data_IF_033249667704
#
_entry.id   IF_033249667704
#
_cell.length_a   1.000
_cell.length_b   1.000
_cell.length_c   1.000
_cell.angle_alpha   90.00
_cell.angle_beta   90.00
_cell.angle_gamma   90.00
#
_symmetry.space_group_name_H-M   'P 1'
#
loop_
_entity.id
_entity.type
_entity.pdbx_description
1 polymer ?
#
# COMPACT_ATOMS: atom_id res chain seq x y z
N UNK A 1 -9.00 -4.67 33.68
CA UNK A 1 -7.94 -4.47 32.36
C UNK A 1 -7.97 -5.21 31.28
N UNK A 2 -9.47 -5.50 30.91
CA UNK A 2 -9.55 -5.78 29.46
C UNK A 2 -9.93 -4.61 28.67
N UNK A 3 -10.48 -3.45 28.98
CA UNK A 3 -10.73 -2.22 28.20
C UNK A 3 -9.54 -1.55 27.77
N UNK A 4 -8.15 -1.88 28.55
CA UNK A 4 -7.21 -0.97 27.63
C UNK A 4 -6.24 -1.70 26.94
N UNK A 5 -6.44 -3.23 26.82
CA UNK A 5 -5.90 -4.33 25.41
C UNK A 5 -6.85 -4.21 24.10
N UNK A 6 -8.07 -3.81 24.49
CA UNK A 6 -9.01 -3.46 23.27
C UNK A 6 -8.51 -1.88 22.56
N UNK A 7 -8.01 -1.33 23.15
CA UNK A 7 -8.19 0.78 22.60
C UNK A 7 -5.92 0.42 21.60
N UNK A 8 -5.35 -0.78 22.28
CA UNK A 8 -4.03 -0.35 21.32
C UNK A 8 -4.03 -0.45 20.17
N UNK A 9 -4.95 -1.59 20.00
CA UNK A 9 -4.83 -1.08 18.07
C UNK A 9 -4.97 0.34 17.39
N UNK A 10 -5.95 1.05 18.14
CA UNK A 10 -6.54 2.46 18.30
C UNK A 10 -5.39 3.16 18.46
N UNK A 11 -4.90 3.14 19.50
CA UNK A 11 -3.66 4.08 19.71
C UNK A 11 -2.58 3.91 18.95
N UNK A 12 -2.22 2.77 18.38
CA UNK A 12 -1.22 2.79 17.44
C UNK A 12 -1.32 3.20 15.91
N UNK A 13 -2.98 3.47 15.10
CA UNK A 13 -3.47 3.91 14.15
C UNK A 13 -3.19 5.31 14.56
N UNK A 14 -3.96 5.72 15.71
CA UNK A 14 -3.76 7.16 16.10
C UNK A 14 -2.65 7.84 16.25
N UNK A 15 -1.25 6.84 16.43
CA UNK A 15 0.15 7.18 16.65
C UNK A 15 0.74 7.68 15.36
N UNK A 16 0.11 6.29 14.31
CA UNK A 16 0.61 6.79 12.58
C UNK A 16 0.11 7.90 11.78
N UNK A 17 -1.36 8.56 12.37
CA UNK A 17 -1.84 9.57 11.80
C UNK A 17 -1.26 10.80 12.43
N UNK A 18 -0.37 10.95 13.79
CA UNK A 18 -0.09 11.90 14.16
C UNK A 18 1.78 11.86 14.03
N UNK A 19 2.05 11.01 13.43
CA UNK A 19 3.48 10.56 13.06
C UNK A 19 3.01 10.52 11.35
N UNK A 20 2.18 10.62 10.05
CA UNK A 20 2.27 11.22 9.24
C UNK A 20 2.01 12.48 9.26
N UNK A 21 1.19 13.13 10.16
CA UNK A 21 1.09 14.52 10.34
C UNK A 21 2.48 15.39 10.70
N UNK A 22 3.57 14.97 11.28
CA UNK A 22 5.01 15.26 11.57
C UNK A 22 5.20 15.27 10.42
N UNK A 23 5.61 14.11 9.54
CA UNK A 23 6.26 14.42 8.31
C UNK A 23 6.23 15.47 7.34
N UNK A 24 5.47 15.98 7.30
CA UNK A 24 4.99 17.88 6.85
C UNK A 24 6.24 18.94 7.22
N UNK A 25 6.52 18.79 8.86
CA UNK A 25 7.45 19.51 9.53
C UNK A 25 8.81 19.30 9.23
N UNK A 26 9.16 17.63 8.95
CA UNK A 26 10.41 17.22 9.26
C UNK A 26 10.88 16.81 8.08
N UNK A 27 9.89 17.31 6.88
CA UNK A 27 10.46 17.14 5.78
C UNK A 27 11.58 17.39 5.29
N UNK A 28 12.64 18.36 5.59
CA UNK A 28 13.98 18.79 5.38
C UNK A 28 14.92 17.74 5.45
N UNK A 29 14.76 16.85 6.55
CA UNK A 29 15.87 15.73 7.11
C UNK A 29 15.83 14.49 6.68
N UNK A 30 16.08 14.03 6.03
CA UNK A 30 15.51 12.72 5.39
C UNK A 30 16.01 11.80 6.30
N UNK A 31 16.68 11.69 7.19
CA UNK A 31 16.94 10.90 8.26
C UNK A 31 15.98 10.32 9.72
N UNK A 32 15.25 11.93 9.68
CA UNK A 32 14.12 11.48 10.63
C UNK A 32 12.89 10.64 9.96
N UNK A 33 12.86 11.68 8.45
CA UNK A 33 11.45 10.95 7.73
C UNK A 33 11.67 9.41 7.86
N UNK A 34 13.24 9.21 7.42
CA UNK A 34 13.47 7.70 7.23
C UNK A 34 12.92 7.07 8.68
N UNK A 35 13.21 7.03 9.93
CA UNK A 35 12.87 6.56 10.86
C UNK A 35 11.11 6.70 11.20
N UNK A 36 10.88 8.00 10.82
CA UNK A 36 9.22 7.89 10.82
C UNK A 36 8.89 7.05 9.73
N UNK A 37 8.90 6.76 8.66
CA UNK A 37 8.72 5.82 8.31
C UNK A 37 8.73 4.55 8.34
N UNK A 38 9.59 4.00 8.93
CA UNK A 38 10.01 3.41 9.79
C UNK A 38 8.85 2.74 10.58
N UNK A 39 8.98 3.50 11.81
CA UNK A 39 8.15 3.68 12.76
C UNK A 39 6.48 3.28 12.41
N UNK A 40 6.08 4.17 11.48
CA UNK A 40 4.66 3.46 10.91
C UNK A 40 4.33 2.39 10.12
N UNK A 41 5.77 1.53 9.63
CA UNK A 41 5.43 0.51 9.11
C UNK A 41 5.77 -0.57 10.53
N UNK A 42 6.33 -0.65 11.45
CA UNK A 42 6.17 -1.11 12.71
C UNK A 42 4.76 -0.88 13.04
N UNK A 43 4.58 -0.01 13.47
CA UNK A 43 3.09 0.18 14.36
C UNK A 43 1.57 -0.40 13.25
N UNK A 44 1.88 -0.29 12.09
CA UNK A 44 0.68 -1.09 11.11
C UNK A 44 0.96 -2.60 11.34
N UNK A 45 2.55 -2.93 11.35
CA UNK A 45 2.39 -4.98 11.67
C UNK A 45 2.23 -4.93 12.72
N UNK A 46 2.30 -4.31 14.14
CA UNK A 46 1.82 -4.66 15.34
C UNK A 46 0.10 -4.57 15.39
N UNK A 47 -0.43 -3.19 15.20
CA UNK A 47 -1.53 -2.97 15.40
C UNK A 47 -2.63 -3.90 14.65
N UNK A 48 -1.93 -4.93 13.68
CA UNK A 48 -2.74 -6.04 12.49
C UNK A 48 -2.81 -6.90 13.17
N UNK A 49 -1.45 -7.53 14.01
CA UNK A 49 -1.38 -8.41 14.65
C UNK A 49 -2.03 -8.77 15.61
N UNK A 50 -1.74 -7.51 16.37
CA UNK A 50 -2.53 -7.19 18.47
C UNK A 50 -4.49 -7.10 17.84
N UNK A 51 -4.64 -6.72 16.68
CA UNK A 51 -5.70 -6.89 16.85
C UNK A 51 -6.88 -8.59 16.17
N UNK A 52 -5.84 -9.39 15.63
CA UNK A 52 -6.10 -10.73 15.51
C UNK A 52 -5.86 -11.37 16.61
N UNK A 53 -4.74 -11.05 16.87
CA UNK A 53 -4.30 -11.89 18.29
C UNK A 53 -5.27 -11.52 19.75
N UNK A 54 -6.06 -10.50 19.53
CA UNK A 54 -6.82 -10.31 20.97
C UNK A 54 -8.30 -10.39 20.08
N UNK A 55 -8.55 -10.98 19.44
CA UNK A 55 -9.95 -10.76 18.02
C UNK A 55 -10.46 -9.46 18.84
N UNK A 56 -10.26 -8.43 18.44
CA UNK A 56 -11.02 -7.07 19.25
C UNK A 56 -10.84 -6.23 17.88
N UNK A 57 -10.65 -6.70 16.75
CA UNK A 57 -11.34 -6.13 15.02
C UNK A 57 -12.59 -5.31 15.60
N UNK A 58 -12.37 -3.92 15.41
CA UNK A 58 -14.12 -3.18 15.52
C UNK A 58 -13.83 -2.22 14.03
N UNK A 59 -15.46 -1.69 13.81
CA UNK A 59 -15.78 -1.11 12.98
C UNK A 59 -14.57 0.63 13.13
N UNK A 60 -14.60 0.85 14.03
CA UNK A 60 -13.86 2.13 14.58
C UNK A 60 -12.33 2.03 14.25
N UNK A 61 -11.76 1.01 14.75
CA UNK A 61 -10.52 0.57 14.58
C UNK A 61 -9.94 0.76 12.90
N UNK A 62 -10.57 0.00 12.32
CA UNK A 62 -10.81 -0.61 11.06
C UNK A 62 -10.91 0.79 10.01
N UNK A 63 -11.89 1.67 10.76
CA UNK A 63 -11.57 3.09 9.69
C UNK A 63 -10.81 3.92 10.15
N UNK A 64 -10.20 4.24 11.55
CA UNK A 64 -9.21 5.02 11.75
C UNK A 64 -7.66 4.68 11.18
N UNK A 65 -7.65 3.04 11.05
CA UNK A 65 -6.03 2.23 10.12
C UNK A 65 -6.75 2.58 8.38
N UNK A 66 -7.79 2.54 7.94
CA UNK A 66 -7.81 3.38 7.16
C UNK A 66 -7.46 5.05 6.63
N UNK A 67 -7.62 5.44 7.40
CA UNK A 67 -7.49 7.30 7.59
C UNK A 67 -6.01 7.17 8.03
N UNK A 68 -5.37 6.38 8.51
CA UNK A 68 -4.15 6.44 8.98
C UNK A 68 -2.75 6.22 8.05
N UNK A 69 -3.60 5.00 6.95
CA UNK A 69 -2.70 4.30 6.00
C UNK A 69 -2.88 5.43 4.89
N UNK A 70 -4.16 5.94 4.64
CA UNK A 70 -4.93 6.94 3.97
C UNK A 70 -3.56 8.10 3.65
N UNK A 71 -3.38 8.86 5.04
CA UNK A 71 -2.57 9.76 5.09
C UNK A 71 -0.94 9.68 5.54
N UNK A 72 -1.09 8.47 5.56
CA UNK A 72 0.46 7.78 5.35
C UNK A 72 1.46 8.16 4.08
N UNK A 73 0.62 7.36 3.36
CA UNK A 73 0.88 7.01 1.48
C UNK A 73 0.54 8.37 1.29
N UNK A 74 -0.52 9.56 1.91
CA UNK A 74 -0.45 10.57 0.92
C UNK A 74 0.56 11.57 1.40
N UNK A 75 1.57 11.72 2.49
CA UNK A 75 2.81 12.28 3.09
C UNK A 75 3.65 11.87 2.34
N UNK A 76 3.60 10.72 2.59
CA UNK A 76 4.73 9.72 1.42
C UNK A 76 4.99 10.10 0.29
N UNK A 77 3.66 10.27 -0.83
CA UNK A 77 3.75 10.56 -2.00
C UNK A 77 4.43 12.24 -2.30
N UNK A 78 3.68 12.94 -1.28
CA UNK A 78 4.08 14.74 -1.29
C UNK A 78 5.28 14.49 -0.74
N UNK A 79 6.14 13.92 -0.14
CA UNK A 79 7.53 13.78 0.52
C UNK A 79 8.58 13.29 -0.69
N UNK A 80 7.82 12.81 -1.39
CA UNK A 80 8.83 11.91 -2.86
C UNK A 80 8.71 12.81 -3.95
N UNK A 81 7.74 13.49 -4.58
CA UNK A 81 7.02 14.18 -5.77
C UNK A 81 7.76 15.92 -5.26
N UNK A 82 8.07 16.07 -3.83
CA UNK A 82 8.53 17.57 -3.34
C UNK A 82 10.19 17.62 -3.26
N UNK A 83 10.58 16.37 -2.70
CA UNK A 83 11.76 16.35 -2.27
C UNK A 83 13.17 15.40 -3.09
N UNK A 84 12.56 14.34 -3.92
CA UNK A 84 12.97 13.28 -4.53
C UNK A 84 12.88 12.90 -5.80
N UNK A 85 12.25 14.28 -6.38
CA UNK A 85 11.33 14.22 -7.92
C UNK A 85 12.94 14.09 -8.83
N UNK A 86 13.91 14.70 -8.47
CA UNK A 86 15.24 14.00 -9.43
C UNK A 86 15.81 12.48 -9.63
N UNK A 87 15.57 11.64 -8.56
CA UNK A 87 15.34 10.42 -8.28
C UNK A 87 14.46 9.90 -9.09
N UNK A 88 13.01 10.33 -9.31
CA UNK A 88 11.81 9.71 -9.56
C UNK A 88 11.45 9.81 -11.40
N UNK A 89 11.87 11.08 -11.85
CA UNK A 89 11.81 11.90 -13.19
C UNK A 89 12.10 10.51 -14.16
N UNK A 90 12.99 10.25 -14.00
CA UNK A 90 12.86 8.74 -15.34
C UNK A 90 12.38 7.94 -15.70
N UNK A 91 11.86 7.27 -13.99
CA UNK A 91 10.70 6.68 -13.95
C UNK A 91 9.19 7.07 -13.77
N UNK A 92 9.30 7.99 -14.03
CA UNK A 92 7.38 8.61 -14.03
C UNK A 92 6.84 7.81 -15.41
N UNK A 93 6.89 7.61 -16.18
CA UNK A 93 6.40 7.33 -17.33
C UNK A 93 5.87 5.88 -16.94
N UNK A 94 6.85 4.89 -15.96
CA UNK A 94 6.96 3.90 -15.94
C UNK A 94 5.35 3.81 -14.47
N UNK A 95 5.98 4.93 -13.69
CA UNK A 95 4.78 4.51 -12.88
C UNK A 95 3.49 5.10 -13.61
N UNK A 96 3.54 5.85 -14.36
CA UNK A 96 1.86 6.41 -15.19
C UNK A 96 1.52 5.03 -15.94
N UNK A 97 2.55 4.48 -16.18
CA UNK A 97 2.06 3.33 -16.97
C UNK A 97 0.84 2.01 -15.72
N UNK A 98 1.67 1.82 -14.97
CA UNK A 98 1.39 1.26 -13.48
C UNK A 98 -0.39 1.61 -13.62
N UNK A 99 -0.51 2.90 -13.49
CA UNK A 99 -1.17 3.99 -12.80
C UNK A 99 -2.44 3.45 -14.37
N UNK A 100 -2.63 3.77 -15.31
CA UNK A 100 -3.05 3.38 -16.64
C UNK A 100 -4.04 2.23 -16.24
N UNK A 101 -2.75 0.93 -16.54
CA UNK A 101 -3.23 -0.25 -16.69
C UNK A 101 -4.42 -0.33 -15.34
N UNK A 102 -3.85 -0.38 -14.26
CA UNK A 102 -4.64 -0.42 -13.21
C UNK A 102 -6.55 0.26 -13.14
N UNK A 103 -6.21 1.23 -13.53
CA UNK A 103 -7.64 2.28 -14.01
C UNK A 103 -8.32 1.52 -15.14
N UNK A 104 -7.59 0.82 -16.26
CA UNK A 104 -8.18 -0.02 -17.29
C UNK A 104 -9.20 -1.17 -16.75
N UNK A 105 -7.97 -1.67 -15.43
CA UNK A 105 -8.63 -2.84 -14.96
C UNK A 105 -9.74 -2.70 -14.26
N UNK A 106 -10.11 -1.68 -12.97
CA UNK A 106 -10.94 -1.11 -12.67
C UNK A 106 -12.71 -0.57 -13.39
N UNK A 107 -12.12 0.32 -14.80
CA UNK A 107 -13.11 0.26 -15.96
C UNK A 107 -13.60 -0.82 -16.55
N UNK A 108 -12.93 -1.77 -16.97
CA UNK A 108 -13.27 -3.61 -17.30
C UNK A 108 -13.57 -4.21 -16.15
N UNK A 109 -13.73 -4.43 -15.23
CA UNK A 109 -14.57 -4.76 -14.36
C UNK A 109 -15.77 -4.24 -13.82
N UNK A 110 -15.90 -3.22 -13.64
CA UNK A 110 -16.74 -1.97 -13.67
C UNK A 110 -18.13 -2.09 -14.77
N UNK A 111 -17.78 -2.26 -15.94
CA UNK A 111 -18.47 -2.80 -17.31
C UNK A 111 -19.12 -3.93 -17.16
N UNK A 112 -18.24 -4.81 -16.74
CA UNK A 112 -18.03 -6.59 -16.99
C UNK A 112 -19.43 -6.55 -15.70
N UNK A 113 -18.89 -6.65 -14.34
CA UNK A 113 -19.65 -6.84 -13.18
C UNK A 113 -20.94 -6.01 -12.53
N UNK A 114 -20.75 -4.53 -13.22
CA UNK A 114 -21.25 -3.69 -12.66
C UNK A 114 -21.16 -3.02 -10.87
N UNK A 115 -20.14 -4.03 -10.55
CA UNK A 115 -19.54 -3.82 -9.25
C UNK A 115 -17.75 -3.37 -9.39
N UNK A 116 -17.50 -2.53 -8.27
CA UNK A 116 -16.20 -2.29 -8.35
C UNK A 116 -15.65 -3.74 -7.11
N UNK A 117 -14.60 -4.39 -7.45
CA UNK A 117 -13.52 -5.39 -6.91
C UNK A 117 -12.33 -4.82 -6.49
N UNK A 118 -12.00 -4.44 -5.37
CA UNK A 118 -10.63 -4.12 -4.62
C UNK A 118 -10.07 -5.45 -4.48
N UNK A 119 -9.17 -6.31 -5.57
CA UNK A 119 -8.67 -7.46 -5.87
C UNK A 119 -7.06 -6.72 -4.96
N UNK A 120 -7.33 -8.18 -3.91
CA UNK A 120 -5.69 -7.72 -3.11
C UNK A 120 -5.10 -8.99 -3.28
N UNK A 121 -4.83 -8.74 -4.45
CA UNK A 121 -3.73 -9.72 -4.99
C UNK A 121 -2.16 -10.08 -4.67
N UNK A 122 -0.99 -11.20 -4.20
CA UNK A 122 -0.35 -11.41 -3.71
C UNK A 122 0.80 -10.14 -4.30
N UNK A 123 0.84 -9.92 -5.69
CA UNK A 123 1.05 -8.71 -6.16
C UNK A 123 0.95 -7.58 -5.86
N UNK A 124 -0.35 -7.11 -5.48
CA UNK A 124 -0.32 -5.82 -4.90
C UNK A 124 0.00 -5.68 -3.72
N UNK A 125 0.52 -6.88 -2.34
CA UNK A 125 0.76 -6.53 -1.14
C UNK A 125 2.41 -7.03 -1.41
N UNK A 126 2.95 -7.18 -2.62
CA UNK A 126 4.20 -7.24 -2.76
C UNK A 126 4.56 -6.20 -3.37
N UNK A 127 4.16 -5.22 -3.96
CA UNK A 127 4.25 -3.85 -4.46
C UNK A 127 4.40 -2.94 -3.47
N UNK A 128 3.15 -3.13 -2.77
CA UNK A 128 2.81 -2.10 -1.34
C UNK A 128 4.07 -2.51 -0.46
N UNK A 129 5.02 -3.48 -0.19
CA UNK A 129 6.10 -3.53 0.71
C UNK A 129 7.35 -2.81 -0.20
N UNK A 130 7.40 -3.18 -1.51
CA UNK A 130 8.34 -2.83 -2.27
C UNK A 130 8.32 -1.11 -2.42
N UNK A 131 7.36 -0.43 -2.34
CA UNK A 131 7.12 1.00 -2.51
C UNK A 131 7.61 1.41 -1.32
N UNK A 132 7.36 0.82 -0.29
CA UNK A 132 8.08 1.18 1.39
C UNK A 132 9.62 0.94 1.27
N UNK A 133 10.32 0.07 1.05
CA UNK A 133 11.28 -0.81 0.65
C UNK A 133 12.21 0.47 -0.18
N UNK A 134 11.92 0.84 -1.10
CA UNK A 134 12.08 1.78 -2.45
C UNK A 134 12.26 3.11 -1.64
N UNK A 135 11.34 3.50 -0.65
CA UNK A 135 11.50 5.13 -0.44
C UNK A 135 12.39 5.20 0.84
N UNK A 136 12.32 3.78 1.62
CA UNK A 136 13.57 3.79 2.72
C UNK A 136 14.99 4.04 2.12
N UNK A 137 15.12 3.16 0.62
CA UNK A 137 16.53 3.06 0.06
C UNK A 137 16.62 4.26 -0.54
N UNK A 138 16.14 5.13 -1.23
CA UNK A 138 16.13 6.62 -1.36
C UNK A 138 16.31 8.07 -0.60
N UNK A 139 15.96 7.21 1.04
CA UNK A 139 16.15 8.29 1.98
C UNK A 139 17.58 7.88 2.42
N UNK A 140 18.40 6.77 2.59
CA UNK A 140 19.34 6.49 2.49
C UNK A 140 20.70 6.84 2.00
N UNK A 141 20.04 6.26 0.75
CA UNK A 141 21.28 6.42 -0.89
C UNK A 141 21.25 7.82 -1.62
N UNK A 142 19.93 8.85 -1.77
CA UNK A 142 19.91 9.37 -2.59
C UNK A 142 19.41 9.24 -3.73
N UNK A 143 20.05 7.75 -4.02
CA UNK A 143 19.80 7.30 -5.89
C UNK A 143 18.39 6.51 -5.83
N UNK A 144 17.55 6.44 -7.10
CA UNK A 144 16.90 5.60 -7.45
C UNK A 144 16.61 4.47 -7.94
N UNK A 145 17.93 3.58 -7.66
CA UNK A 145 18.39 2.66 -8.44
C UNK A 145 17.29 1.66 -8.20
N UNK A 146 16.41 1.15 -7.04
CA UNK A 146 15.50 0.16 -6.85
C UNK A 146 14.62 0.43 -7.31
N UNK A 147 13.72 2.10 -7.98
CA UNK A 147 12.62 2.48 -8.32
C UNK A 147 12.32 1.59 -9.52
N UNK A 148 13.54 1.60 -10.50
CA UNK A 148 13.58 0.90 -11.64
C UNK A 148 12.97 -0.56 -11.72
N UNK A 149 13.41 -1.38 -10.43
CA UNK A 149 13.33 -2.90 -9.92
C UNK A 149 11.48 -2.70 -9.54
N UNK A 150 10.78 -1.61 -8.79
CA UNK A 150 9.58 -1.17 -8.38
C UNK A 150 8.63 -1.10 -9.14
N UNK A 151 9.29 -0.01 -11.10
CA UNK A 151 8.85 -0.01 -11.90
C UNK A 151 8.12 -1.58 -12.60
N UNK A 152 9.02 -2.23 -12.19
CA UNK A 152 9.10 -3.58 -13.35
C UNK A 152 7.86 -4.40 -12.90
N UNK A 153 8.04 -4.98 -11.53
CA UNK A 153 7.41 -5.46 -10.08
C UNK A 153 5.90 -4.95 -10.87
N UNK A 154 5.84 -3.46 -10.47
CA UNK A 154 4.54 -3.07 -10.31
C UNK A 154 4.21 -2.88 -11.79
N UNK A 155 4.81 -3.23 -12.77
CA UNK A 155 4.19 -3.82 -13.88
C UNK A 155 3.08 -4.59 -14.07
N UNK A 156 4.04 -5.43 -13.74
CA UNK A 156 3.84 -7.02 -13.81
C UNK A 156 2.60 -7.24 -12.83
N UNK A 157 2.44 -6.78 -11.68
CA UNK A 157 1.33 -6.98 -10.91
C UNK A 157 -0.09 -6.31 -11.22
N UNK A 158 0.39 -5.24 -12.28
CA UNK A 158 -1.38 -4.56 -12.74
C UNK A 158 -1.59 -5.22 -13.77
N UNK A 159 -0.90 -6.34 -14.37
CA UNK A 159 -1.00 -6.69 -15.81
C UNK A 159 -1.49 -8.26 -15.09
N UNK A 160 -1.44 -8.79 -14.35
CA UNK A 160 -1.58 -10.03 -13.37
C UNK A 160 -3.54 -9.06 -12.88
N UNK A 161 -3.36 -8.60 -12.28
CA UNK A 161 -4.68 -7.66 -11.74
C UNK A 161 -5.73 -7.49 -13.02
N UNK A 162 -5.09 -7.19 -14.50
CA UNK A 162 -5.95 -7.08 -15.17
C UNK A 162 -6.54 -8.29 -16.24
N UNK A 163 -5.58 -8.83 -16.03
CA UNK A 163 -5.88 -10.44 -16.46
C UNK A 163 -6.69 -11.70 -15.68
N UNK A 164 -6.78 -11.04 -14.56
CA UNK A 164 -8.15 -11.64 -13.31
C UNK A 164 -9.29 -11.25 -13.47
N UNK A 165 -8.86 -9.55 -14.00
CA UNK A 165 -10.33 -8.97 -14.18
C UNK A 165 -10.97 -9.09 -15.17
N UNK A 166 -9.83 -9.25 -16.76
CA UNK A 166 -10.73 -9.84 -17.72
C UNK A 166 -10.89 -11.32 -18.04
N UNK A 167 -10.97 -12.47 -17.43
CA UNK A 167 -10.66 -13.35 -17.13
C UNK A 167 -11.99 -14.01 -16.36
N UNK A 168 -12.08 -13.38 -15.36
CA UNK A 168 -12.88 -13.74 -14.37
C UNK A 168 -14.57 -12.84 -14.16
N UNK A 169 -15.65 -13.31 -14.25
CA UNK A 169 -17.13 -12.87 -14.61
C UNK A 169 -17.41 -12.46 -12.98
N UNK A 170 -17.18 -13.27 -11.88
CA UNK A 170 -16.82 -13.30 -10.65
C UNK A 170 -15.95 -13.32 -9.91
N UNK A 171 -15.07 -12.52 -9.99
CA UNK A 171 -13.71 -12.26 -9.26
C UNK A 171 -14.25 -12.49 -7.83
N UNK A 172 -13.73 -14.06 -7.05
CA UNK A 172 -13.66 -13.84 -5.58
C UNK A 172 -12.76 -12.90 -4.87
N UNK A 173 -13.36 -12.27 -4.04
CA UNK A 173 -12.39 -11.14 -3.45
C UNK A 173 -11.09 -11.78 -2.77
N UNK A 174 -11.39 -12.93 -2.58
CA UNK A 174 -10.38 -13.73 -1.59
C UNK A 174 -9.10 -14.87 -2.94
N UNK A 175 -9.29 -14.40 -4.09
CA UNK A 175 -8.46 -14.59 -5.10
C UNK A 175 -7.04 -14.41 -4.76
N UNK A 176 -6.16 -15.04 -4.25
CA UNK A 176 -4.94 -14.90 -3.44
C UNK A 176 -3.73 -14.64 -4.76
N UNK A 177 -4.02 -15.42 -6.12
CA UNK A 177 -3.31 -15.60 -7.07
C UNK A 177 -3.64 -16.15 -8.24
N UNK A 178 -3.10 -15.64 -9.59
CA UNK A 178 -4.08 -16.23 -10.90
C UNK A 178 -3.37 -18.36 -10.71
N UNK A 179 -2.34 -18.76 -9.54
CA UNK A 179 -2.39 -20.30 -9.37
C UNK A 179 -3.53 -20.70 -8.54
N UNK A 180 -3.93 -20.06 -7.91
CA UNK A 180 -5.34 -20.34 -7.11
C UNK A 180 -6.91 -20.83 -8.11
N UNK A 181 -6.74 -19.56 -8.63
CA UNK A 181 -7.88 -19.43 -9.90
C UNK A 181 -8.04 -20.42 -10.61
N UNK A 182 -6.61 -21.01 -11.28
CA UNK A 182 -7.01 -22.38 -12.04
C UNK A 182 -7.48 -23.52 -11.12
N UNK A 183 -7.42 -23.68 -10.14
CA UNK A 183 -7.63 -24.94 -9.02
C UNK A 183 -9.33 -24.75 -8.16
N UNK A 184 -9.86 -24.09 -8.43
CA UNK A 184 -11.43 -23.67 -8.29
C UNK A 184 -12.26 -23.96 -9.60
N UNK A 185 -11.63 -24.12 -11.18
CA UNK A 185 -12.21 -24.11 -12.49
C UNK A 185 -12.37 -25.65 -12.83
N UNK A 186 -11.23 -26.45 -12.06
CA UNK A 186 -11.19 -27.63 -12.71
C UNK A 186 -11.98 -28.89 -11.55
#
# INVERSE_FOLDING_TARGET
MMHIARNIPNILSLSRIALSFSLFFVARQPLFVFWIIVACGITDVLDGFLARTLHCESDLGARLDSLGDLLFFSALVLYVVRYQMGAIQKYLPGIYAIFLIKTISLVVCTIKNHTTYSLHTYGNKLTGILVVVSICLILLTGKGYFTAVLVVIGILSALEELLIMSLYEHPDVNIRSIFMAKKRAS
#
